data_IF_842712931924
#
_entry.id   IF_842712931924
#
_cell.length_a   1.000
_cell.length_b   1.000
_cell.length_c   1.000
_cell.angle_alpha   90.00
_cell.angle_beta   90.00
_cell.angle_gamma   90.00
#
_symmetry.space_group_name_H-M   'P 1'
#
loop_
_entity.id
_entity.type
_entity.pdbx_description
1 polymer ?
#
# COMPACT_ATOMS: atom_id res chain seq x y z
N UNK A 1 -7.14 12.82 -4.01
CA UNK A 1 -6.90 11.71 -3.85
C UNK A 1 -7.37 10.98 -2.90
N UNK A 2 -8.43 10.01 -2.97
CA UNK A 2 -9.30 9.41 -2.30
C UNK A 2 -8.37 8.67 -0.84
N UNK A 3 -8.16 9.33 0.05
CA UNK A 3 -6.97 8.89 1.10
C UNK A 3 -7.92 7.84 1.62
N UNK A 4 -7.51 6.27 1.67
CA UNK A 4 -8.03 5.23 2.29
C UNK A 4 -8.96 4.56 1.68
N UNK A 5 -9.52 4.58 0.67
CA UNK A 5 -10.25 4.10 -0.45
C UNK A 5 -10.03 3.36 -1.69
N UNK A 6 -9.03 3.54 -2.36
CA UNK A 6 -8.66 3.50 -3.29
C UNK A 6 -8.84 1.79 -3.66
N UNK A 7 -8.03 1.24 -2.50
CA UNK A 7 -8.74 -0.39 -2.50
C UNK A 7 -9.67 -1.05 -2.47
N UNK A 8 -10.50 -0.22 -1.95
CA UNK A 8 -12.01 -0.43 -1.96
C UNK A 8 -12.88 -0.43 -3.67
N UNK A 9 -12.34 0.33 -4.18
CA UNK A 9 -13.35 0.91 -5.39
C UNK A 9 -12.58 0.18 -6.56
N UNK A 10 -11.33 0.17 -6.64
CA UNK A 10 -10.51 -0.05 -7.65
C UNK A 10 -9.91 -1.77 -7.35
N UNK A 11 -9.65 -2.45 -8.41
CA UNK A 11 -9.12 -3.72 -8.12
C UNK A 11 -7.50 -3.74 -9.30
N UNK A 12 -6.53 -4.44 -8.16
CA UNK A 12 -5.32 -4.66 -9.23
C UNK A 12 -5.18 -5.41 -10.49
N UNK A 13 -4.25 -5.72 -11.09
CA UNK A 13 -4.19 -6.85 -11.86
C UNK A 13 -3.54 -7.98 -10.94
N UNK A 14 -3.09 -8.11 -9.51
CA UNK A 14 -2.77 -8.98 -8.63
C UNK A 14 -3.16 -8.01 -7.06
N UNK A 15 -3.16 -8.78 -6.17
CA UNK A 15 -2.72 -8.38 -5.11
C UNK A 15 -1.97 -9.04 -3.96
N UNK A 16 -1.18 -8.59 -3.32
CA UNK A 16 -0.41 -9.16 -2.38
C UNK A 16 -1.31 -9.65 -1.42
N UNK A 17 -0.51 -11.06 -0.76
CA UNK A 17 -1.37 -11.71 0.40
C UNK A 17 -0.94 -10.68 1.50
N UNK A 18 -1.59 -10.74 2.41
CA UNK A 18 -1.91 -10.04 3.93
C UNK A 18 -1.00 -10.88 4.70
N UNK A 19 -0.41 -12.12 4.66
CA UNK A 19 -0.14 -13.05 5.77
C UNK A 19 1.37 -14.16 4.74
N UNK A 20 1.35 -13.88 4.04
CA UNK A 20 2.39 -14.42 3.13
C UNK A 20 3.27 -13.29 2.56
N UNK A 21 4.29 -13.77 2.91
CA UNK A 21 5.73 -12.61 2.35
C UNK A 21 5.82 -12.96 0.97
N UNK A 22 5.35 -11.81 -0.04
CA UNK A 22 5.64 -11.65 -1.63
C UNK A 22 5.01 -12.75 -2.05
N UNK A 23 3.89 -12.98 -2.01
CA UNK A 23 3.08 -13.98 -2.47
C UNK A 23 2.14 -12.76 -2.95
N UNK A 24 1.77 -13.17 -4.54
CA UNK A 24 0.44 -12.01 -4.68
C UNK A 24 -0.29 -13.50 -5.58
N UNK A 25 -1.22 -12.64 -5.34
CA UNK A 25 -2.79 -13.11 -6.01
C UNK A 25 -3.40 -12.57 -7.20
N UNK A 26 -4.44 -13.43 -7.94
CA UNK A 26 -4.55 -12.98 -9.53
C UNK A 26 -5.87 -12.46 -9.52
N UNK A 27 -6.16 -11.17 -9.43
CA UNK A 27 -7.66 -9.96 -9.09
C UNK A 27 -8.26 -10.23 -10.84
N UNK A 28 -7.43 -8.55 -11.46
CA UNK A 28 -8.20 -8.76 -12.79
C UNK A 28 -7.15 -9.60 -13.72
N UNK A 29 -6.00 -10.04 -13.28
CA UNK A 29 -4.89 -10.98 -14.27
C UNK A 29 -5.84 -12.64 -13.76
N UNK A 30 -6.24 -13.54 -14.40
CA UNK A 30 -6.44 -14.65 -14.64
C UNK A 30 -5.08 -15.33 -14.43
N UNK A 31 -4.60 -14.91 -15.44
CA UNK A 31 -2.85 -16.12 -15.88
C UNK A 31 -1.66 -14.84 -15.32
N UNK A 32 -0.62 -15.39 -15.26
CA UNK A 32 0.80 -14.54 -15.60
C UNK A 32 1.66 -15.38 -16.08
N UNK A 33 2.21 -14.74 -17.38
CA UNK A 33 3.57 -15.96 -17.78
C UNK A 33 4.88 -14.76 -17.79
N UNK A 34 6.00 -15.16 -17.03
CA UNK A 34 7.00 -14.47 -17.18
C UNK A 34 8.20 -14.85 -17.99
N UNK A 35 8.84 -13.91 -18.63
CA UNK A 35 10.29 -14.33 -19.01
C UNK A 35 11.40 -14.87 -18.54
N UNK A 36 12.13 -15.96 -18.83
CA UNK A 36 12.93 -16.62 -17.74
C UNK A 36 14.29 -15.44 -17.69
N UNK A 37 14.44 -15.01 -18.45
CA UNK A 37 15.24 -13.48 -18.12
C UNK A 37 14.93 -12.39 -17.39
N UNK A 38 13.57 -12.29 -16.97
CA UNK A 38 12.32 -10.67 -16.71
C UNK A 38 12.42 -9.77 -17.88
N UNK A 39 12.96 -9.96 -18.60
CA UNK A 39 12.56 -8.78 -20.04
C UNK A 39 11.45 -8.32 -20.45
N UNK A 40 10.12 -9.47 -19.68
CA UNK A 40 8.81 -8.99 -19.90
C UNK A 40 7.75 -9.79 -18.98
N UNK A 41 6.93 -9.80 -18.80
CA UNK A 41 6.24 -10.22 -18.21
C UNK A 41 4.20 -10.27 -18.95
N UNK A 42 3.95 -11.07 -19.00
CA UNK A 42 2.42 -11.08 -20.22
C UNK A 42 1.37 -11.54 -18.61
N UNK A 43 0.16 -10.65 -18.65
CA UNK A 43 -0.87 -10.84 -18.14
C UNK A 43 -1.76 -11.35 -19.01
N UNK A 44 -3.45 -12.01 -18.64
CA UNK A 44 -4.15 -12.49 -19.40
C UNK A 44 -5.21 -11.99 -18.10
N UNK A 45 -6.06 -10.86 -18.67
CA UNK A 45 -7.25 -10.43 -17.94
C UNK A 45 -8.71 -11.76 -17.75
N UNK A 46 -9.21 -11.56 -16.50
CA UNK A 46 -10.35 -12.13 -16.74
C UNK A 46 -11.68 -11.77 -17.45
N UNK A 47 -12.01 -12.45 -18.45
CA UNK A 47 -13.72 -11.94 -18.96
C UNK A 47 -15.18 -11.80 -18.22
N UNK A 48 -14.76 -11.89 -17.04
CA UNK A 48 -15.79 -11.62 -16.25
C UNK A 48 -15.82 -10.01 -15.56
N UNK A 49 -14.37 -9.85 -15.73
CA UNK A 49 -14.23 -8.63 -15.03
C UNK A 49 -14.37 -7.64 -15.75
N UNK A 50 -16.00 -6.16 -15.16
CA UNK A 50 -16.14 -5.45 -15.35
C UNK A 50 -16.00 -3.93 -14.37
N UNK A 51 -16.87 -3.09 -14.82
CA UNK A 51 -16.58 -1.43 -14.47
C UNK A 51 -18.13 -1.96 -13.67
N UNK A 52 -18.31 -0.63 -12.42
CA UNK A 52 -19.38 -0.95 -11.97
C UNK A 52 -21.04 -0.13 -12.67
N UNK A 53 -20.28 0.40 -14.00
CA UNK A 53 -21.17 0.71 -15.02
C UNK A 53 -21.87 -0.55 -15.98
N UNK A 54 -20.87 -1.82 -15.97
CA UNK A 54 -21.48 -2.98 -16.51
C UNK A 54 -20.35 -3.28 -17.59
N UNK A 55 -19.35 -2.18 -18.23
CA UNK A 55 -19.11 -2.23 -19.28
C UNK A 55 -17.93 -3.11 -18.70
N UNK A 56 -16.99 -4.01 -19.91
CA UNK A 56 -16.04 -5.28 -19.32
C UNK A 56 -14.28 -4.04 -19.40
N UNK A 57 -13.62 -4.83 -18.17
CA UNK A 57 -12.37 -4.49 -17.78
C UNK A 57 -11.47 -4.99 -19.11
N UNK A 58 -11.00 -4.26 -20.11
CA UNK A 58 -10.33 -4.62 -20.97
C UNK A 58 -8.59 -4.14 -21.33
N UNK A 59 -7.89 -4.36 -22.12
CA UNK A 59 -6.30 -4.28 -22.52
C UNK A 59 -6.33 -2.93 -22.38
N UNK A 60 -6.93 -2.36 -23.11
CA UNK A 60 -6.97 -0.96 -23.65
C UNK A 60 -7.05 0.03 -22.52
N UNK A 61 -7.71 -0.60 -21.26
CA UNK A 61 -7.78 0.41 -19.86
C UNK A 61 -6.60 0.81 -19.35
N UNK A 62 -6.06 -0.70 -19.60
CA UNK A 62 -4.36 -0.85 -19.39
C UNK A 62 -3.50 0.22 -19.82
N UNK A 63 -3.52 -0.21 -21.06
CA UNK A 63 -2.83 1.44 -22.07
C UNK A 63 -3.15 2.57 -21.98
N UNK A 64 -4.12 2.31 -21.60
CA UNK A 64 -4.82 4.11 -21.82
C UNK A 64 -3.95 4.96 -20.03
N UNK A 65 -4.05 3.92 -19.03
CA UNK A 65 -4.05 4.04 -17.84
C UNK A 65 -2.33 4.45 -17.53
N UNK A 66 -1.92 3.47 -18.51
CA UNK A 66 -0.48 2.85 -18.36
C UNK A 66 0.25 5.07 -19.04
N UNK A 67 -0.45 4.55 -20.34
CA UNK A 67 -0.05 6.45 -20.92
C UNK A 67 -0.44 7.91 -19.98
N UNK A 68 -1.96 7.24 -20.05
CA UNK A 68 -1.88 8.83 -18.88
C UNK A 68 -1.14 9.47 -17.58
N UNK A 69 -0.57 8.14 -17.43
CA UNK A 69 0.15 8.37 -15.99
C UNK A 69 1.56 8.43 -16.31
N UNK A 70 2.06 8.01 -17.97
CA UNK A 70 3.25 8.42 -17.98
C UNK A 70 3.54 10.04 -18.52
N UNK A 71 2.36 10.50 -19.30
CA UNK A 71 2.17 11.92 -19.64
C UNK A 71 1.77 12.85 -18.93
N UNK A 72 0.94 12.58 -17.47
CA UNK A 72 0.20 13.76 -16.61
C UNK A 72 0.29 12.96 -15.45
N UNK A 73 0.78 12.10 -15.14
CA UNK A 73 1.25 11.48 -13.37
C UNK A 73 1.67 12.07 -12.78
N UNK A 74 1.60 12.46 -11.32
CA UNK A 74 2.52 12.70 -10.29
C UNK A 74 3.60 12.10 -10.46
N UNK A 75 4.97 12.91 -10.09
CA UNK A 75 6.48 12.40 -10.34
C UNK A 75 6.45 11.16 -9.63
N UNK A 76 5.90 10.74 -8.51
CA UNK A 76 5.58 9.43 -7.68
C UNK A 76 5.30 8.68 -8.41
N UNK A 77 4.20 8.27 -9.20
CA UNK A 77 4.02 7.68 -10.53
C UNK A 77 4.37 7.36 -11.56
N UNK A 78 4.70 8.58 -11.83
CA UNK A 78 5.69 8.30 -12.91
C UNK A 78 6.82 7.40 -12.42
N UNK A 79 7.71 7.65 -11.54
CA UNK A 79 8.63 7.03 -11.03
C UNK A 79 8.55 5.44 -11.12
N UNK A 80 7.59 4.67 -10.38
CA UNK A 80 7.04 3.92 -10.61
C UNK A 80 6.42 2.78 -12.26
N UNK A 81 6.82 3.73 -13.14
CA UNK A 81 6.43 2.99 -14.00
C UNK A 81 8.09 3.27 -15.37
N UNK A 82 8.73 3.81 -14.77
CA UNK A 82 10.11 4.04 -15.00
C UNK A 82 10.78 2.73 -15.52
N UNK A 83 10.40 1.77 -14.92
CA UNK A 83 11.17 0.74 -15.73
C UNK A 83 10.23 -0.35 -16.79
N UNK A 84 9.32 0.50 -17.09
CA UNK A 84 8.32 -0.57 -18.20
C UNK A 84 8.90 0.55 -19.21
N UNK A 85 9.52 -0.20 -20.86
CA UNK A 85 9.26 0.61 -21.51
C UNK A 85 8.33 0.54 -22.19
N UNK A 86 7.37 -0.34 -22.53
CA UNK A 86 6.28 -0.35 -23.31
C UNK A 86 5.46 -1.26 -23.28
N UNK A 87 4.28 -1.14 -23.68
CA UNK A 87 3.01 -2.14 -22.98
C UNK A 87 2.33 -2.52 -24.93
N UNK A 88 2.64 -4.02 -25.10
CA UNK A 88 2.13 -4.65 -26.45
C UNK A 88 1.12 -5.21 -26.34
N UNK A 89 -0.62 -5.34 -26.46
CA UNK A 89 -1.44 -6.15 -26.88
C UNK A 89 -1.10 -7.26 -27.19
N UNK A 90 -0.94 -8.81 -26.74
CA UNK A 90 -0.80 -9.88 -27.75
C UNK A 90 -2.24 -10.35 -28.48
N UNK A 91 -3.38 -10.22 -27.29
CA UNK A 91 -4.78 -10.28 -27.87
C UNK A 91 -5.81 -9.64 -27.20
N UNK A 92 -7.36 -9.74 -27.24
CA UNK A 92 -8.26 -8.95 -26.79
C UNK A 92 -8.09 -9.18 -25.21
N UNK A 93 -7.46 -9.96 -24.54
CA UNK A 93 -7.17 -10.04 -23.09
C UNK A 93 -5.72 -10.19 -22.24
N UNK A 94 -5.19 -10.36 -23.33
CA UNK A 94 -3.49 -10.55 -23.05
C UNK A 94 -2.59 -9.08 -23.55
N UNK A 95 -1.82 -9.02 -22.65
CA UNK A 95 -1.16 -7.58 -23.21
C UNK A 95 0.31 -8.47 -22.30
N UNK A 96 1.57 -8.12 -22.64
CA UNK A 96 3.05 -7.37 -21.95
C UNK A 96 3.22 -6.17 -21.38
N UNK A 97 3.64 -5.72 -20.27
CA UNK A 97 4.54 -5.00 -19.86
C UNK A 97 5.83 -5.76 -20.77
N UNK A 98 6.89 -4.52 -21.50
CA UNK A 98 8.19 -5.02 -21.73
C UNK A 98 9.20 -4.22 -20.83
N UNK A 99 10.05 -4.39 -20.23
CA UNK A 99 10.80 -3.82 -19.18
C UNK A 99 12.38 -3.01 -20.03
N UNK A 100 12.45 -2.16 -19.57
CA UNK A 100 13.46 -0.83 -20.33
C UNK A 100 15.05 -1.59 -20.30
N UNK A 101 15.69 -1.34 -21.42
CA UNK A 101 17.14 -1.80 -20.94
C UNK A 101 17.71 -1.63 -19.66
N UNK A 102 17.78 -0.52 -19.16
CA UNK A 102 18.39 -0.14 -18.61
C UNK A 102 18.11 -0.66 -17.15
N UNK A 103 16.90 -1.06 -16.70
CA UNK A 103 16.08 -2.01 -15.67
C UNK A 103 17.20 -3.07 -14.88
N UNK A 104 17.22 -3.31 -13.59
CA UNK A 104 17.95 -4.39 -13.31
C UNK A 104 17.03 -5.58 -13.51
N UNK A 105 17.21 -6.65 -14.47
CA UNK A 105 16.01 -7.96 -14.76
C UNK A 105 16.35 -8.35 -13.10
N UNK A 106 15.47 -8.78 -12.96
CA UNK A 106 14.87 -9.53 -11.68
C UNK A 106 13.52 -9.79 -10.92
N UNK A 107 13.12 -10.73 -10.33
CA UNK A 107 11.44 -11.07 -9.56
C UNK A 107 10.90 -9.67 -9.30
N UNK A 108 11.73 -8.79 -8.94
CA UNK A 108 11.37 -7.58 -8.36
C UNK A 108 10.42 -6.89 -9.41
N UNK A 109 10.90 -6.54 -10.12
CA UNK A 109 10.21 -5.90 -11.73
C UNK A 109 8.95 -6.76 -11.80
N UNK A 110 8.93 -7.72 -11.86
CA UNK A 110 7.47 -8.25 -11.71
C UNK A 110 6.10 -7.79 -10.78
N UNK A 111 6.88 -8.10 -9.44
CA UNK A 111 5.98 -7.41 -8.36
C UNK A 111 5.29 -5.89 -8.68
N UNK A 112 6.53 -5.01 -8.89
CA UNK A 112 5.83 -3.72 -9.31
C UNK A 112 5.09 -3.88 -10.32
N UNK A 113 4.95 -4.24 -11.46
CA UNK A 113 3.79 -4.86 -12.03
C UNK A 113 2.12 -5.61 -11.38
N UNK A 114 2.63 -6.17 -10.25
CA UNK A 114 1.54 -6.93 -9.90
C UNK A 114 0.13 -5.83 -9.54
N UNK A 115 0.67 -5.27 -9.16
CA UNK A 115 0.19 -4.27 -8.25
C UNK A 115 -0.47 -3.07 -9.14
N UNK A 116 -0.56 -3.15 -10.38
CA UNK A 116 -0.61 -1.83 -11.55
C UNK A 116 -2.27 -1.94 -11.41
N UNK A 117 -2.62 -0.90 -11.40
CA UNK A 117 -4.18 -0.65 -11.07
C UNK A 117 -4.42 0.40 -12.53
N UNK A 118 -5.81 -0.46 -13.52
CA UNK A 118 -6.45 0.20 -15.08
C UNK A 118 -7.33 0.83 -14.06
N UNK A 119 -7.59 2.04 -14.95
CA UNK A 119 -8.72 3.28 -14.93
C UNK A 119 -9.47 3.23 -15.98
N UNK A 120 -11.33 2.96 -16.03
CA UNK A 120 -12.02 3.16 -16.90
C UNK A 120 -11.15 4.28 -18.05
N UNK A 121 -11.12 3.80 -19.09
CA UNK A 121 -10.55 4.56 -20.27
C UNK A 121 -12.28 5.44 -20.67
N UNK A 122 -12.94 4.63 -21.03
CA UNK A 122 -14.14 5.62 -21.38
C UNK A 122 -15.12 6.17 -20.53
N UNK A 123 -14.36 6.18 -19.30
CA UNK A 123 -14.51 7.44 -17.88
C UNK A 123 -13.71 8.66 -18.10
N UNK A 124 -12.54 8.16 -18.28
CA UNK A 124 -11.86 9.05 -17.90
C UNK A 124 -10.80 9.81 -19.28
N UNK A 125 -10.95 9.54 -20.33
CA UNK A 125 -11.02 9.91 -22.19
C UNK A 125 -11.52 11.38 -22.01
N UNK A 126 -12.90 11.38 -21.21
CA UNK A 126 -13.65 12.86 -21.50
C UNK A 126 -13.47 14.17 -20.16
N UNK A 127 -12.54 13.39 -19.33
CA UNK A 127 -12.49 14.30 -18.12
C UNK A 127 -10.22 14.64 -17.70
N UNK A 128 -10.39 15.62 -16.34
CA UNK A 128 -8.96 15.84 -16.49
C UNK A 128 -8.64 14.93 -15.46
N UNK A 129 -8.13 13.90 -15.77
CA UNK A 129 -7.47 12.61 -14.92
C UNK A 129 -6.60 12.84 -14.65
N UNK A 130 -5.47 14.60 -14.47
CA UNK A 130 -4.36 14.98 -12.81
C UNK A 130 -5.31 16.09 -12.49
N UNK A 131 -6.59 15.93 -12.48
CA UNK A 131 -7.48 16.73 -11.74
C UNK A 131 -7.77 16.62 -10.00
N UNK A 132 -7.51 17.71 -9.39
CA UNK A 132 -8.29 17.22 -7.91
C UNK A 132 -9.91 17.34 -8.10
N UNK A 133 -10.62 16.10 -8.28
CA UNK A 133 -12.02 15.85 -7.93
C UNK A 133 -12.36 15.70 -6.73
N UNK A 134 -13.92 15.75 -6.68
CA UNK A 134 -14.60 15.51 -5.77
C UNK A 134 -16.06 14.18 -6.04
N UNK A 135 -15.79 14.27 -7.94
CA UNK A 135 -16.59 13.27 -8.20
C UNK A 135 -16.55 11.93 -8.15
N UNK A 136 -16.91 11.17 -7.27
CA UNK A 136 -16.74 9.61 -7.35
C UNK A 136 -16.00 8.97 -8.58
N UNK A 137 -14.98 8.26 -8.50
CA UNK A 137 -14.43 7.81 -9.88
C UNK A 137 -15.29 6.46 -9.85
N UNK A 138 -15.50 5.98 -11.10
CA UNK A 138 -15.78 5.13 -11.57
C UNK A 138 -14.90 3.72 -11.41
N UNK A 139 -15.45 2.71 -10.68
CA UNK A 139 -14.30 2.04 -10.23
C UNK A 139 -14.83 0.17 -10.93
N UNK A 140 -14.29 -0.40 -10.16
CA UNK A 140 -14.61 -2.02 -10.65
C UNK A 140 -14.73 -2.85 -9.50
N UNK A 141 -14.13 -2.11 -8.14
CA UNK A 141 -13.72 -2.86 -6.74
C UNK A 141 -14.86 -2.98 -6.36
N UNK A 142 -15.19 -4.05 -4.82
CA UNK A 142 -15.97 -4.66 -4.11
C UNK A 142 -17.25 -3.42 -3.92
N UNK A 143 -16.40 -2.73 -3.66
CA UNK A 143 -17.00 -1.16 -3.09
C UNK A 143 -17.40 0.18 -4.30
N UNK A 144 -18.28 0.70 -4.42
CA UNK A 144 -18.47 1.95 -4.72
C UNK A 144 -18.64 3.34 -4.00
N UNK A 145 -18.28 4.21 -4.27
CA UNK A 145 -18.11 5.49 -3.74
C UNK A 145 -19.72 5.74 -3.88
N UNK A 146 -20.35 5.88 -2.82
CA UNK A 146 -22.00 6.47 -3.07
C UNK A 146 -21.87 8.11 -2.72
N UNK A 147 -20.90 8.49 -1.52
CA UNK A 147 -21.61 10.23 -0.93
C UNK A 147 -20.10 10.33 -0.93
N UNK A 148 -19.91 11.57 -1.09
CA UNK A 148 -18.60 12.27 -0.82
C UNK A 148 -18.83 14.09 0.42
N UNK A 149 -18.80 13.87 1.14
CA UNK A 149 -19.31 15.40 2.14
C UNK A 149 -17.56 15.94 2.45
N UNK A 150 -16.78 16.46 1.54
CA UNK A 150 -15.50 17.33 1.54
C UNK A 150 -15.29 17.79 3.05
N UNK A 151 -14.41 16.80 3.28
CA UNK A 151 -13.23 17.63 4.28
C UNK A 151 -14.18 16.81 5.83
N UNK A 152 -15.42 16.04 5.52
CA UNK A 152 -16.05 15.31 7.08
C UNK A 152 -16.37 13.41 6.34
N UNK A 153 -16.95 13.59 5.55
CA UNK A 153 -16.91 12.16 5.45
C UNK A 153 -16.54 11.88 3.72
N UNK A 154 -16.29 9.88 3.62
CA UNK A 154 -16.53 9.13 2.19
C UNK A 154 -17.35 8.38 3.07
N UNK A 155 -18.78 7.95 1.77
CA UNK A 155 -19.29 6.64 2.27
C UNK A 155 -19.44 6.22 1.49
N UNK A 156 -18.34 4.77 1.42
CA UNK A 156 -18.87 3.43 0.45
C UNK A 156 -19.68 2.46 0.42
N UNK A 157 -20.47 2.44 -0.74
CA UNK A 157 -21.38 1.17 -0.68
C UNK A 157 -21.15 -0.14 -0.81
N UNK A 158 -21.53 -1.33 -0.83
CA UNK A 158 -20.98 -2.68 -1.49
C UNK A 158 -22.11 -2.61 -2.79
N UNK A 159 -21.13 -3.27 -3.79
CA UNK A 159 -21.90 -3.40 -5.45
C UNK A 159 -21.74 -5.18 -4.91
N UNK A 160 -23.44 -4.91 -5.13
CA UNK A 160 -24.33 -6.42 -4.86
C UNK A 160 -23.69 -7.30 -6.03
N UNK A 161 -23.52 -7.28 -7.26
CA UNK A 161 -23.16 -7.87 -8.29
C UNK A 161 -21.55 -7.58 -8.64
N UNK A 162 -20.95 -7.55 -7.42
CA UNK A 162 -19.52 -7.21 -7.73
C UNK A 162 -19.11 -9.12 -8.65
N UNK A 163 -18.17 -8.71 -9.59
CA UNK A 163 -17.63 -9.96 -10.84
C UNK A 163 -16.61 -10.79 -9.84
N UNK A 164 -16.38 -10.25 -8.51
CA UNK A 164 -15.10 -11.16 -8.18
C UNK A 164 -15.71 -11.71 -7.19
N UNK A 165 -16.63 -11.45 -6.80
CA UNK A 165 -17.23 -11.99 -5.50
C UNK A 165 -17.10 -13.67 -5.29
N UNK A 166 -16.83 -14.26 -6.31
CA UNK A 166 -16.98 -15.94 -6.00
C UNK A 166 -15.41 -16.45 -6.56
N UNK A 167 -14.62 -15.74 -6.50
CA UNK A 167 -13.42 -15.96 -6.78
C UNK A 167 -12.59 -15.85 -5.09
N UNK A 168 -11.74 -17.19 -5.32
CA UNK A 168 -11.61 -17.78 -4.06
C UNK A 168 -10.75 -16.96 -3.21
N UNK A 169 -9.78 -15.70 -3.88
CA UNK A 169 -9.36 -14.70 -3.26
C UNK A 169 -9.95 -13.79 -2.61
N UNK A 170 -11.28 -13.56 -2.84
CA UNK A 170 -12.37 -12.74 -1.97
C UNK A 170 -12.96 -13.35 -1.40
N UNK A 171 -13.12 -14.44 -0.81
CA UNK A 171 -13.59 -15.70 0.26
C UNK A 171 -13.17 -14.65 1.39
N UNK A 172 -14.22 -14.75 1.90
CA UNK A 172 -14.21 -14.16 3.46
C UNK A 172 -14.17 -12.26 3.86
N UNK A 173 -13.68 -11.37 2.69
CA UNK A 173 -13.86 -10.31 2.56
C UNK A 173 -15.30 -9.66 1.87
N UNK A 174 -15.22 -7.88 2.19
CA UNK A 174 -15.86 -7.05 2.27
C UNK A 174 -17.51 -7.65 2.31
N UNK A 175 -17.22 -7.67 4.05
CA UNK A 175 -18.50 -8.39 4.84
C UNK A 175 -19.60 -6.98 5.38
N UNK A 176 -19.21 -5.63 4.47
CA UNK A 176 -19.89 -4.68 5.73
C UNK A 176 -20.90 -4.40 4.44
N UNK A 177 -22.51 -3.98 4.25
CA UNK A 177 -22.84 -3.54 3.41
C UNK A 177 -22.68 -1.63 3.04
N UNK A 178 -21.94 -1.27 3.94
CA UNK A 178 -21.62 0.39 3.84
C UNK A 178 -20.35 0.74 4.66
N UNK A 179 -19.59 1.60 4.71
CA UNK A 179 -18.47 1.86 5.26
C UNK A 179 -18.27 3.40 5.04
N UNK A 180 -18.27 4.11 6.27
CA UNK A 180 -18.13 5.53 6.40
C UNK A 180 -16.76 5.82 6.89
N UNK A 181 -15.75 6.74 5.91
CA UNK A 181 -14.60 6.96 6.55
C UNK A 181 -14.61 8.49 7.02
N UNK A 182 -14.70 8.54 8.29
CA UNK A 182 -14.94 10.09 8.79
C UNK A 182 -13.59 10.88 9.16
N UNK A 183 -13.57 11.55 8.91
CA UNK A 183 -12.03 13.22 9.13
C UNK A 183 -12.55 13.42 9.93
N UNK A 184 -10.86 13.69 11.22
CA UNK A 184 -11.57 14.65 12.04
C UNK A 184 -10.12 15.63 11.98
N UNK A 185 -10.70 16.63 12.76
CA UNK A 185 -9.48 17.89 12.47
C UNK A 185 -8.66 18.04 13.53
N UNK A 186 -9.01 16.92 14.22
CA UNK A 186 -7.78 16.37 15.63
C UNK A 186 -7.95 15.11 16.32
N UNK A 187 -6.89 14.82 16.73
CA UNK A 187 -7.09 12.98 17.30
C UNK A 187 -8.00 13.03 18.30
N UNK A 188 -7.93 14.37 19.32
CA UNK A 188 -8.80 14.30 20.47
C UNK A 188 -10.26 14.15 20.51
N UNK A 189 -10.19 15.09 18.91
CA UNK A 189 -11.88 14.77 18.97
C UNK A 189 -12.04 13.33 18.40
N UNK A 190 -11.38 12.81 17.45
CA UNK A 190 -11.53 11.26 17.37
C UNK A 190 -11.69 10.55 18.04
N UNK A 191 -10.75 10.46 18.87
CA UNK A 191 -10.58 9.59 20.38
C UNK A 191 -12.26 9.79 20.64
N UNK A 192 -12.68 11.32 21.24
CA UNK A 192 -14.18 10.99 21.74
C UNK A 192 -14.72 10.76 21.11
N UNK A 193 -14.89 10.57 19.94
CA UNK A 193 -15.82 10.01 18.85
C UNK A 193 -16.28 8.25 19.22
N UNK A 194 -14.88 7.86 19.23
CA UNK A 194 -14.71 6.48 19.45
C UNK A 194 -15.50 6.29 20.83
N UNK A 195 -14.76 6.85 21.77
CA UNK A 195 -15.41 6.84 23.48
C UNK A 195 -17.20 6.64 23.23
N UNK A 196 -17.72 7.76 22.53
CA UNK A 196 -19.17 8.20 22.27
C UNK A 196 -19.79 6.82 21.62
N UNK A 197 -18.78 5.88 20.88
CA UNK A 197 -19.55 5.02 20.39
C UNK A 197 -19.93 5.42 18.63
N UNK A 198 -19.47 6.70 18.25
CA UNK A 198 -20.10 6.80 16.96
C UNK A 198 -19.05 6.45 16.00
N UNK A 199 -17.92 5.76 16.61
CA UNK A 199 -16.52 5.25 15.49
C UNK A 199 -16.74 3.91 16.10
N UNK A 200 -16.79 2.72 15.48
CA UNK A 200 -16.73 1.38 15.31
C UNK A 200 -15.50 0.79 15.48
N UNK A 201 -14.39 1.75 14.79
CA UNK A 201 -13.04 0.82 14.24
C UNK A 201 -12.38 2.37 14.01
N UNK A 202 -10.79 2.06 14.82
CA UNK A 202 -9.69 3.34 14.70
C UNK A 202 -8.39 2.86 15.11
N UNK A 203 -7.63 2.79 13.65
CA UNK A 203 -6.40 1.92 13.28
C UNK A 203 -5.60 3.65 14.17
N UNK A 204 -4.99 3.35 15.38
CA UNK A 204 -3.81 4.03 15.47
C UNK A 204 -2.74 3.47 15.57
N UNK A 205 -1.54 4.69 15.32
CA UNK A 205 0.20 4.05 15.08
C UNK A 205 0.86 4.93 16.06
N UNK A 206 -0.04 5.43 17.28
CA UNK A 206 1.05 6.15 18.26
C UNK A 206 0.86 5.16 19.81
N UNK A 207 2.17 4.88 19.97
CA UNK A 207 2.02 4.18 21.23
C UNK A 207 1.37 4.95 22.53
N UNK A 208 2.15 5.93 22.35
CA UNK A 208 1.79 6.52 23.84
C UNK A 208 0.07 6.76 23.96
N UNK A 209 -0.89 6.90 22.91
CA UNK A 209 -1.63 7.14 22.92
C UNK A 209 -2.64 5.57 23.15
N UNK A 210 -2.11 4.80 22.28
CA UNK A 210 -2.48 3.46 22.54
C UNK A 210 -2.58 2.88 24.06
N UNK A 211 -1.47 3.41 24.91
CA UNK A 211 -1.23 2.93 26.31
C UNK A 211 -2.36 3.56 26.99
N UNK A 212 -3.03 5.30 26.70
CA UNK A 212 -3.13 5.71 27.55
C UNK A 212 -4.96 6.22 27.49
N UNK A 213 -5.18 6.48 26.22
CA UNK A 213 -6.16 6.62 25.84
C UNK A 213 -7.82 5.59 25.41
N UNK A 214 -7.38 4.83 25.40
CA UNK A 214 -7.89 3.65 25.28
C UNK A 214 -8.64 2.74 26.20
N UNK A 215 -8.33 2.82 27.58
CA UNK A 215 -8.92 2.70 28.88
C UNK A 215 -10.26 3.42 29.67
N UNK A 216 -11.34 3.22 28.74
CA UNK A 216 -12.29 4.03 28.86
C UNK A 216 -13.80 2.70 28.99
N UNK A 217 -15.20 3.29 29.63
CA UNK A 217 -16.25 2.62 29.85
C UNK A 217 -16.51 1.47 28.78
N UNK A 218 -16.55 1.86 27.32
CA UNK A 218 -17.12 0.52 26.28
C UNK A 218 -15.64 -0.69 26.24
N UNK A 219 -14.61 -0.35 26.56
CA UNK A 219 -13.46 -1.15 26.21
C UNK A 219 -13.75 -1.66 27.87
N UNK A 220 -13.86 -1.33 28.60
CA UNK A 220 -14.12 -2.33 30.68
C UNK A 220 -14.89 -3.13 30.18
N UNK A 221 -16.18 -2.72 29.50
CA UNK A 221 -17.62 -3.25 29.02
C UNK A 221 -17.30 -4.47 28.46
N UNK A 222 -16.35 -4.84 27.16
CA UNK A 222 -16.59 -5.32 26.37
C UNK A 222 -16.97 -5.06 25.17
N UNK A 223 -17.46 -3.88 25.08
CA UNK A 223 -17.84 -3.20 23.87
C UNK A 223 -17.19 -3.34 22.93
N UNK A 224 -15.47 -3.01 23.32
CA UNK A 224 -14.79 -2.35 22.25
C UNK A 224 -13.60 -3.55 22.98
N UNK A 225 -12.75 -3.68 21.28
CA UNK A 225 -11.61 -4.82 21.81
C UNK A 225 -10.28 -3.33 21.39
N UNK A 226 -9.33 -3.75 22.16
CA UNK A 226 -7.94 -3.29 21.67
C UNK A 226 -6.86 -4.34 21.40
N UNK A 227 -6.33 -4.17 20.50
CA UNK A 227 -5.85 -5.42 19.43
C UNK A 227 -4.46 -4.33 18.82
N UNK A 228 -3.40 -5.24 18.87
CA UNK A 228 -1.74 -5.38 18.77
C UNK A 228 -1.51 -5.82 17.36
N UNK A 229 -1.40 -5.59 16.18
CA UNK A 229 -0.81 -6.20 15.04
C UNK A 229 0.54 -5.51 14.54
N UNK A 230 1.91 -6.61 15.22
CA UNK A 230 2.95 -6.79 14.60
C UNK A 230 3.19 -6.63 13.33
N UNK A 231 2.97 -5.53 12.53
CA UNK A 231 3.65 -5.44 11.11
C UNK A 231 4.23 -6.86 10.76
N UNK A 232 4.45 -7.90 10.03
CA UNK A 232 5.72 -8.95 10.09
C UNK A 232 6.50 -8.26 8.94
N UNK A 233 5.76 -7.71 7.98
CA UNK A 233 6.69 -7.47 6.71
C UNK A 233 7.41 -6.19 6.59
N UNK A 234 7.87 -5.27 7.78
CA UNK A 234 8.38 -4.39 7.92
C UNK A 234 9.98 -4.55 7.90
N UNK A 235 10.65 -5.36 6.94
CA UNK A 235 11.99 -5.31 7.45
C UNK A 235 13.05 -4.02 6.79
N UNK A 236 14.09 -3.85 7.05
CA UNK A 236 15.24 -2.60 7.75
C UNK A 236 14.51 -1.64 8.21
N UNK A 237 15.58 -0.81 8.33
CA UNK A 237 15.22 0.44 9.48
C UNK A 237 13.78 1.28 8.94
N UNK A 238 13.23 1.20 9.62
CA UNK A 238 12.11 2.48 9.50
C UNK A 238 12.13 3.72 9.93
N UNK A 239 12.73 4.05 11.11
CA UNK A 239 12.98 5.52 11.24
C UNK A 239 14.26 5.37 11.89
N UNK A 240 15.21 6.82 11.00
CA UNK A 240 16.33 7.21 11.12
C UNK A 240 17.07 8.56 10.52
N UNK A 241 17.76 9.32 11.67
CA UNK A 241 18.08 10.38 10.66
C UNK A 241 19.20 10.26 9.45
N UNK A 242 19.04 10.57 8.22
CA UNK A 242 20.41 9.88 7.08
C UNK A 242 20.71 11.52 7.61
N UNK A 243 21.99 11.55 7.91
CA UNK A 243 23.22 12.22 7.27
C UNK A 243 23.49 12.93 6.21
N UNK A 244 23.97 13.90 5.91
CA UNK A 244 24.85 14.27 4.51
C UNK A 244 26.27 14.08 4.86
N UNK A 245 26.81 12.84 4.82
CA UNK A 245 28.32 12.41 4.94
C UNK A 245 29.29 12.98 3.57
N UNK A 246 28.67 13.58 2.87
CA UNK A 246 29.36 14.69 2.26
C UNK A 246 29.48 16.52 2.24
N UNK A 247 29.11 16.42 3.72
CA UNK A 247 29.30 17.50 4.55
C UNK A 247 29.72 17.69 5.90
N UNK A 248 30.37 18.48 6.12
CA UNK A 248 31.17 19.04 7.55
C UNK A 248 30.12 19.17 8.26
N UNK A 249 29.79 18.89 9.90
CA UNK A 249 31.04 18.00 10.13
C UNK A 249 30.78 16.33 10.46
N UNK A 250 29.45 16.37 9.29
CA UNK A 250 29.05 14.96 8.96
C UNK A 250 29.40 13.58 8.10
N UNK A 251 31.02 14.43 7.52
CA UNK A 251 31.69 13.43 7.55
C UNK A 251 32.78 12.30 7.85
N UNK A 252 32.57 12.77 9.56
CA UNK A 252 33.54 12.44 10.30
C UNK A 252 32.85 11.43 10.71
N UNK A 253 33.14 10.27 10.94
CA UNK A 253 32.75 9.24 11.67
C UNK A 253 32.51 9.26 13.02
N UNK A 254 33.48 9.85 14.03
CA UNK A 254 33.69 10.30 15.18
C UNK A 254 32.05 11.01 15.39
N UNK A 255 31.88 12.02 14.78
CA UNK A 255 30.89 12.92 14.92
C UNK A 255 29.22 12.33 14.48
N UNK A 256 29.42 11.04 13.73
CA UNK A 256 27.82 10.51 13.56
C UNK A 256 27.85 9.27 14.53
N UNK A 257 28.99 8.93 15.02
CA UNK A 257 28.93 7.85 16.66
C UNK A 257 28.55 8.85 17.81
N UNK A 258 29.17 10.23 18.13
CA UNK A 258 29.05 10.74 19.04
C UNK A 258 27.06 10.84 19.20
N UNK A 259 26.39 11.11 17.97
CA UNK A 259 25.37 11.82 17.83
C UNK A 259 24.21 10.75 18.27
N UNK A 260 24.68 9.50 17.59
CA UNK A 260 23.81 7.87 18.17
C UNK A 260 24.14 7.86 19.54
N UNK A 261 25.33 8.34 20.38
CA UNK A 261 25.10 7.52 21.40
C UNK A 261 24.77 8.46 22.28
N UNK A 262 24.41 9.87 22.03
CA UNK A 262 24.20 10.91 22.26
C UNK A 262 22.36 10.88 22.36
N UNK A 263 22.06 10.10 22.09
CA UNK A 263 20.35 9.88 21.76
C UNK A 263 20.47 7.97 22.73
N UNK A 264 19.35 8.70 23.83
CA UNK A 264 18.74 7.55 24.73
C UNK A 264 17.83 6.91 24.83
N UNK A 265 18.05 6.14 23.44
CA UNK A 265 16.60 5.47 22.97
C UNK A 265 16.17 4.94 24.11
N UNK A 266 16.28 3.73 25.02
CA UNK A 266 15.87 3.04 26.35
C UNK A 266 15.28 4.30 27.01
N UNK A 267 15.16 4.95 27.56
CA UNK A 267 14.77 5.96 28.35
C UNK A 267 13.78 6.39 27.38
N UNK A 268 13.74 6.83 25.84
CA UNK A 268 12.91 7.71 25.06
C UNK A 268 11.60 6.70 25.21
N UNK A 269 12.28 5.51 25.19
CA UNK A 269 11.58 4.13 24.58
C UNK A 269 10.44 4.07 25.71
N UNK A 270 10.82 4.42 27.15
CA UNK A 270 10.46 3.47 28.39
C UNK A 270 9.32 4.81 28.45
N UNK A 271 9.73 6.39 28.36
CA UNK A 271 9.23 7.39 28.81
C UNK A 271 7.74 7.59 27.37
N UNK A 272 8.02 8.01 26.43
CA UNK A 272 7.80 8.47 25.35
C UNK A 272 6.85 7.12 24.44
N UNK A 273 7.05 6.33 24.56
CA UNK A 273 6.63 5.10 23.72
C UNK A 273 5.99 3.87 24.54
N UNK A 274 6.72 3.67 25.78
CA UNK A 274 6.09 2.99 26.84
C UNK A 274 6.44 1.36 26.41
N UNK A 275 7.43 1.19 26.20
CA UNK A 275 8.19 0.35 25.61
C UNK A 275 7.82 -0.36 23.82
N UNK A 276 7.37 0.28 23.27
CA UNK A 276 6.91 -0.21 22.65
C UNK A 276 7.19 -0.26 20.72
N UNK A 277 8.52 0.42 20.91
CA UNK A 277 9.79 0.53 20.01
C UNK A 277 10.94 -0.31 19.83
N UNK A 278 11.62 -0.52 18.66
CA UNK A 278 12.53 -1.80 18.66
C UNK A 278 13.66 -0.74 18.47
N UNK A 279 14.39 -0.52 19.01
CA UNK A 279 15.97 -0.57 18.54
C UNK A 279 16.98 -1.09 17.05
N UNK A 280 16.85 -0.09 16.39
CA UNK A 280 17.19 -0.41 14.92
C UNK A 280 19.02 -1.16 15.06
N UNK A 281 19.18 -2.09 14.93
CA UNK A 281 20.58 -2.78 14.86
C UNK A 281 21.22 -2.88 14.38
N UNK A 282 20.68 -2.86 13.12
CA UNK A 282 21.07 -3.15 11.59
C UNK A 282 20.56 -2.28 10.31
N UNK A 283 21.20 -2.07 9.37
CA UNK A 283 20.09 -1.83 8.11
C UNK A 283 19.35 -2.47 7.86
N UNK A 284 19.27 -4.07 7.47
CA UNK A 284 18.43 -4.82 7.26
C UNK A 284 17.75 -5.76 8.47
N UNK A 285 17.15 -4.63 10.18
CA UNK A 285 16.76 -5.10 10.74
C UNK A 285 15.26 -5.94 10.21
N UNK A 286 15.44 -7.45 11.49
CA UNK A 286 14.32 -8.11 10.64
C UNK A 286 13.91 -8.74 9.86
N UNK A 287 15.20 -8.51 8.67
CA UNK A 287 15.19 -9.37 7.70
C UNK A 287 16.22 -10.80 8.00
N UNK A 288 16.11 -11.56 6.57
CA UNK A 288 17.35 -12.48 6.56
C UNK A 288 18.49 -12.31 6.14
N UNK A 289 18.72 -11.02 6.08
CA UNK A 289 19.72 -10.39 5.34
C UNK A 289 20.72 -9.44 6.94
N UNK A 290 19.75 -9.36 7.95
CA UNK A 290 20.51 -9.14 9.37
C UNK A 290 21.55 -10.00 9.99
N UNK A 291 22.75 -9.89 10.26
CA UNK A 291 23.76 -10.45 11.08
C UNK A 291 23.09 -10.73 12.40
N UNK A 292 23.27 -12.05 12.12
CA UNK A 292 22.93 -12.41 13.96
C UNK A 292 24.18 -12.91 14.66
N UNK A 293 25.23 -13.10 14.28
CA UNK A 293 26.23 -12.79 15.03
C UNK A 293 27.59 -12.41 14.72
N UNK A 294 28.69 -12.26 15.15
CA UNK A 294 29.93 -11.91 14.26
C UNK A 294 30.29 -12.35 13.31
N UNK A 295 31.21 -11.94 12.48
CA UNK A 295 31.56 -12.34 10.78
C UNK A 295 32.13 -13.63 11.34
N UNK A 296 32.27 -14.88 10.72
CA UNK A 296 33.48 -15.93 11.16
C UNK A 296 33.79 -16.87 9.76
N UNK A 297 34.86 -17.39 9.85
CA UNK A 297 35.41 -18.29 8.15
C UNK A 297 35.46 -17.37 7.42
N UNK A 298 34.70 -17.47 5.98
CA UNK A 298 35.05 -16.76 5.14
C UNK A 298 34.49 -15.53 5.29
N UNK A 299 33.61 -14.76 5.82
CA UNK A 299 32.97 -13.57 6.08
C UNK A 299 34.30 -12.27 6.74
N UNK A 300 35.16 -12.89 7.32
CA UNK A 300 36.31 -12.57 8.04
C UNK A 300 36.89 -12.34 7.55
N UNK A 301 37.28 -12.65 6.04
CA UNK A 301 38.47 -12.39 4.53
C UNK A 301 37.74 -11.62 3.71
N UNK A 302 36.32 -10.78 3.82
CA UNK A 302 35.54 -9.67 2.74
C UNK A 302 36.11 -8.76 3.77
#
# INVERSE_FOLDING_TARGET
AYVGGGALVLEPLMRASEDELRSYYGRLAKTIEIAQDYSWVKYTLRKIAKWHDGEPVTVDDVIWTYNAIKDRGSPQWKSRLQSIDSIEQTDQWSFKFHFADSAVKNPQLILQTAGFVPYPKHFWETRKFDATTVEPPLGNGAYKINEVDPGRKITFERVANYWARLLNVTSGYYNFDRIEVIYFFNKSVMIQALRAGTLDYLRDEVESDFATEYDFAGYRSGLFKKETYTMGYSYGMHLGIVLNQRRAPFDDVLVREALTLAYNFEWANRVYWYGGMIRNSSYFSRSGMQAQHLPSGAELAL
#
